data_IF_463959331707
#
_entry.id   IF_463959331707
#
_cell.length_a   1.000
_cell.length_b   1.000
_cell.length_c   1.000
_cell.angle_alpha   90.00
_cell.angle_beta   90.00
_cell.angle_gamma   90.00
#
_symmetry.space_group_name_H-M   'P 1'
#
loop_
_entity.id
_entity.type
_entity.pdbx_description
1 polymer ?
#
# COMPACT_ATOMS: atom_id res chain seq x y z
N UNK A 1 25.83 4.73 10.90
CA UNK A 1 25.74 6.03 11.58
C UNK A 1 23.67 6.42 11.25
N UNK A 2 23.29 6.75 12.28
CA UNK A 2 21.73 7.02 12.18
C UNK A 2 21.59 8.47 11.56
N UNK A 3 20.39 8.82 10.91
CA UNK A 3 20.15 9.41 10.18
C UNK A 3 19.10 9.68 9.43
N UNK A 4 18.12 10.94 9.09
CA UNK A 4 16.86 11.15 8.75
C UNK A 4 17.07 11.62 7.21
N UNK A 5 16.36 10.65 6.13
CA UNK A 5 16.83 10.94 4.65
C UNK A 5 15.17 11.38 4.29
N UNK A 6 15.21 12.56 3.02
CA UNK A 6 13.95 12.73 2.53
C UNK A 6 14.20 12.24 0.99
N UNK A 7 13.52 11.78 0.43
CA UNK A 7 14.10 11.21 -0.89
C UNK A 7 12.94 11.29 -1.66
N UNK A 8 12.51 11.90 -3.21
CA UNK A 8 11.60 12.07 -4.26
C UNK A 8 12.14 10.09 -4.73
N UNK A 9 11.04 9.33 -4.66
CA UNK A 9 10.78 8.07 -5.48
C UNK A 9 9.71 7.76 -6.25
N UNK A 10 10.24 6.97 -6.56
CA UNK A 10 8.98 7.08 -8.21
C UNK A 10 8.09 5.78 -6.78
N UNK A 11 6.74 6.34 -6.67
CA UNK A 11 5.77 5.71 -6.19
C UNK A 11 6.24 3.81 -5.81
N UNK A 12 6.08 3.43 -7.49
CA UNK A 12 6.69 1.66 -7.56
C UNK A 12 7.44 1.14 -7.14
N UNK A 13 8.33 1.70 -6.86
CA UNK A 13 9.48 1.44 -5.98
C UNK A 13 9.18 0.90 -4.97
N UNK A 14 8.52 2.22 -3.74
CA UNK A 14 7.92 2.27 -2.91
C UNK A 14 7.25 0.73 -3.05
N UNK A 15 6.31 0.76 -3.82
CA UNK A 15 4.96 -0.44 -4.16
C UNK A 15 5.45 -1.62 -4.02
N UNK A 16 6.78 -2.00 -4.79
CA UNK A 16 7.70 -3.17 -5.07
C UNK A 16 8.06 -3.64 -4.21
N UNK A 17 8.76 -2.73 -2.93
CA UNK A 17 9.51 -3.06 -1.55
C UNK A 17 8.43 -3.37 -0.73
N UNK A 18 6.98 -3.12 -0.80
CA UNK A 18 5.93 -3.57 -0.50
C UNK A 18 5.45 -5.21 -0.62
N UNK A 19 5.02 -5.16 -1.77
CA UNK A 19 4.74 -6.35 -2.78
C UNK A 19 6.16 -7.90 -2.59
N UNK A 20 6.81 -7.53 -2.36
CA UNK A 20 7.89 -8.14 -2.17
C UNK A 20 8.40 -8.26 -0.61
N UNK A 21 7.57 -8.14 0.24
CA UNK A 21 7.20 -8.09 1.66
C UNK A 21 8.58 -7.72 2.69
N UNK A 22 9.29 -6.78 1.87
CA UNK A 22 10.10 -5.39 2.03
C UNK A 22 9.95 -4.68 3.71
N UNK A 23 8.69 -4.12 3.45
CA UNK A 23 7.87 -3.47 4.27
C UNK A 23 7.11 -4.00 4.51
N UNK A 24 6.63 -3.76 6.36
CA UNK A 24 5.61 -4.36 7.08
C UNK A 24 5.22 -2.86 8.03
N UNK A 25 3.95 -2.80 8.12
CA UNK A 25 3.14 -1.51 8.67
C UNK A 25 3.56 -2.13 10.46
N UNK A 26 3.69 -1.15 11.35
CA UNK A 26 3.76 -0.62 12.83
C UNK A 26 2.82 -1.26 13.52
N UNK A 27 3.39 -2.11 14.30
CA UNK A 27 2.30 -2.68 15.21
C UNK A 27 1.26 -1.46 15.95
N UNK A 28 1.49 -0.70 16.04
CA UNK A 28 0.66 0.50 16.81
C UNK A 28 -0.24 0.96 15.73
N UNK A 29 -0.17 0.91 14.83
CA UNK A 29 -1.08 2.10 13.97
C UNK A 29 -2.17 1.69 13.26
N UNK A 30 -3.15 2.33 12.73
CA UNK A 30 -4.79 2.02 13.17
C UNK A 30 -4.97 0.98 12.00
N UNK A 31 -5.96 0.25 11.81
CA UNK A 31 -6.73 -0.99 10.94
C UNK A 31 -6.44 -0.42 9.23
N UNK A 32 -6.51 -0.86 8.41
CA UNK A 32 -7.53 -0.35 7.44
C UNK A 32 -8.97 0.42 7.13
N UNK A 33 -8.92 1.50 6.74
CA UNK A 33 -9.62 2.24 7.02
C UNK A 33 -10.23 2.64 5.50
N UNK A 34 -10.19 2.24 4.20
CA UNK A 34 -10.00 3.31 3.20
C UNK A 34 -11.52 2.46 2.36
N UNK A 35 -12.40 3.28 2.47
CA UNK A 35 -13.54 2.53 1.38
C UNK A 35 -13.15 2.65 0.03
N UNK A 36 -14.46 2.07 -0.80
CA UNK A 36 -14.16 2.27 -2.38
C UNK A 36 -14.00 3.44 -2.98
N UNK A 37 -14.57 5.04 -2.52
CA UNK A 37 -14.00 6.01 -2.66
C UNK A 37 -12.93 6.34 -2.40
N UNK A 38 -12.09 6.08 -1.48
CA UNK A 38 -10.89 6.65 -1.19
C UNK A 38 -9.71 5.83 -1.88
N UNK A 39 -10.24 4.63 -2.50
CA UNK A 39 -9.40 3.95 -3.29
C UNK A 39 -9.80 4.49 -4.96
N UNK A 40 -10.69 4.69 -5.14
CA UNK A 40 -10.51 5.41 -6.60
C UNK A 40 -9.99 6.81 -6.51
N UNK A 41 -10.37 7.43 -5.52
CA UNK A 41 -9.44 9.26 -5.50
C UNK A 41 -7.93 8.77 -5.30
N UNK A 42 -7.42 7.61 -4.90
CA UNK A 42 -6.34 7.63 -4.89
C UNK A 42 -5.22 7.32 -6.47
N UNK A 43 -6.54 6.18 -6.94
CA UNK A 43 -5.95 6.14 -8.14
C UNK A 43 -6.12 6.93 -9.43
N UNK A 44 -7.22 7.65 -8.68
CA UNK A 44 -7.25 8.86 -9.87
C UNK A 44 -6.30 10.37 -9.41
N UNK A 45 -5.79 10.06 -8.65
CA UNK A 45 -4.72 10.99 -8.21
C UNK A 45 -3.64 10.55 -8.94
N UNK A 46 -3.47 9.35 -9.14
CA UNK A 46 -2.05 8.98 -9.88
C UNK A 46 -2.45 8.84 -11.34
N UNK A 47 -3.47 8.41 -11.66
CA UNK A 47 -3.25 8.76 -13.26
C UNK A 47 -3.84 10.44 -14.08
N UNK A 48 -3.98 11.30 -12.96
CA UNK A 48 -3.20 12.67 -13.01
C UNK A 48 -2.15 13.25 -12.68
N UNK A 49 -1.53 12.48 -11.89
CA UNK A 49 0.28 13.47 -11.71
C UNK A 49 -0.20 13.76 -10.51
N UNK A 50 -1.15 13.54 -9.27
CA UNK A 50 -1.44 14.66 -8.12
C UNK A 50 -0.68 14.15 -7.29
N UNK A 51 -0.01 14.83 -6.37
CA UNK A 51 0.44 14.16 -5.34
C UNK A 51 0.11 12.97 -4.48
N UNK A 52 0.11 12.26 -4.31
CA UNK A 52 -0.66 10.73 -3.63
C UNK A 52 0.35 11.03 -2.06
N UNK A 53 0.72 11.94 -1.50
CA UNK A 53 1.38 12.33 -0.38
C UNK A 53 3.03 11.74 -0.31
N UNK A 54 3.66 11.25 1.33
CA UNK A 54 4.84 10.82 1.56
C UNK A 54 4.92 9.33 2.46
N UNK A 55 5.26 8.55 2.18
CA UNK A 55 5.76 7.64 3.28
C UNK A 55 7.13 7.83 4.25
N UNK A 56 6.53 7.41 5.49
CA UNK A 56 7.60 8.00 6.66
C UNK A 56 7.77 5.70 7.03
N UNK A 57 9.19 5.54 6.64
CA UNK A 57 9.56 4.38 6.50
C UNK A 57 11.42 4.31 7.63
N UNK A 58 11.16 3.52 8.81
CA UNK A 58 11.71 3.35 9.71
C UNK A 58 12.95 1.87 8.97
N UNK A 59 14.09 2.32 9.08
CA UNK A 59 15.08 1.01 8.45
C UNK A 59 15.90 0.93 9.88
N UNK A 60 15.55 -0.02 10.75
CA UNK A 60 16.21 -0.25 11.62
C UNK A 60 17.69 -0.79 12.03
N UNK A 61 18.59 -0.47 12.61
CA UNK A 61 19.53 -1.18 12.89
C UNK A 61 19.76 -2.28 12.93
N UNK A 62 20.85 -3.38 12.22
CA UNK A 62 20.78 -4.34 12.30
C UNK A 62 20.80 -5.45 13.43
N UNK A 63 20.28 -6.70 13.30
CA UNK A 63 20.02 -7.31 14.55
C UNK A 63 18.99 -6.63 15.38
N UNK A 64 18.25 -5.53 15.19
CA UNK A 64 17.61 -5.50 16.10
C UNK A 64 16.12 -6.36 15.66
N UNK A 65 15.79 -6.97 17.00
CA UNK A 65 14.04 -8.04 17.10
C UNK A 65 13.19 -6.82 16.90
N UNK A 66 12.25 -7.25 15.55
CA UNK A 66 11.15 -7.03 15.40
C UNK A 66 9.95 -7.90 15.49
N UNK A 67 10.05 -8.77 16.39
CA UNK A 67 8.86 -9.98 16.53
C UNK A 67 7.85 -9.26 16.63
N UNK A 68 8.15 -8.16 17.61
CA UNK A 68 6.28 -7.24 18.19
C UNK A 68 6.13 -6.08 17.21
N UNK A 69 7.07 -5.57 16.12
CA UNK A 69 7.15 -4.29 15.80
C UNK A 69 6.26 -4.29 14.73
N UNK A 70 5.79 -5.29 14.22
CA UNK A 70 4.79 -5.56 12.65
C UNK A 70 3.31 -5.86 12.75
N UNK A 71 3.04 -5.39 12.41
CA UNK A 71 0.87 -5.67 12.37
C UNK A 71 0.99 -6.47 11.28
N UNK A 72 2.12 -7.61 11.27
CA UNK A 72 1.76 -9.02 10.28
C UNK A 72 2.12 -7.94 8.87
N UNK A 73 0.84 -7.84 7.67
CA UNK A 73 0.48 -7.46 6.67
C UNK A 73 0.25 -6.77 5.86
N UNK A 74 0.73 -6.08 4.92
CA UNK A 74 0.28 -4.70 4.32
C UNK A 74 -0.86 -5.57 3.45
N UNK A 75 -2.23 -5.02 3.26
CA UNK A 75 -2.60 -5.72 2.03
C UNK A 75 -3.18 -6.90 2.11
N UNK A 76 -2.90 -7.62 1.04
CA UNK A 76 -2.96 -9.14 1.12
C UNK A 76 -1.61 -10.00 1.14
N UNK A 77 -0.64 -8.70 1.54
CA UNK A 77 0.95 -9.44 1.43
C UNK A 77 1.66 -9.48 2.73
N UNK A 78 1.85 -10.73 2.85
CA UNK A 78 3.03 -10.90 4.32
C UNK A 78 4.50 -10.45 4.26
N UNK A 79 4.56 -10.44 5.11
CA UNK A 79 6.26 -9.52 5.10
C UNK A 79 7.16 -10.95 5.09
N UNK A 80 8.37 -10.37 4.58
CA UNK A 80 9.44 -11.69 4.27
C UNK A 80 10.65 -11.33 5.63
N UNK A 81 10.32 -11.87 6.83
CA UNK A 81 10.84 -11.86 8.28
C UNK A 81 11.91 -12.16 8.19
N UNK A 82 12.65 -13.04 7.14
CA UNK A 82 13.87 -13.73 6.97
C UNK A 82 14.84 -13.02 6.24
N UNK A 83 14.51 -11.48 5.94
CA UNK A 83 15.34 -10.74 5.21
C UNK A 83 15.36 -9.50 6.16
N UNK A 84 16.09 -8.81 6.02
CA UNK A 84 16.38 -7.17 6.63
C UNK A 84 14.97 -6.41 5.91
N UNK A 85 13.94 -6.24 6.86
CA UNK A 85 12.57 -5.61 6.28
C UNK A 85 12.60 -4.15 7.31
N UNK A 86 11.65 -2.97 6.40
CA UNK A 86 11.69 -1.65 7.10
C UNK A 86 10.20 -1.45 7.59
N UNK A 87 9.83 -0.45 8.51
CA UNK A 87 8.80 -0.57 9.30
C UNK A 87 8.15 0.73 8.57
N UNK A 88 6.83 0.42 7.99
CA UNK A 88 6.03 1.33 7.45
C UNK A 88 5.37 2.32 8.83
N UNK A 89 6.03 3.51 8.73
CA UNK A 89 5.16 4.31 9.89
C UNK A 89 4.05 5.08 9.63
N UNK A 90 4.60 5.48 8.47
CA UNK A 90 3.06 6.41 7.75
C UNK A 90 2.86 5.97 6.28
N UNK A 91 1.70 6.22 5.72
CA UNK A 91 0.90 5.59 4.62
C UNK A 91 0.52 4.43 4.20
N UNK A 92 0.12 3.42 5.37
CA UNK A 92 0.08 2.49 5.43
C UNK A 92 -1.26 2.14 4.27
N UNK A 93 -2.61 2.93 4.39
CA UNK A 93 -3.93 2.66 3.57
C UNK A 93 -3.41 2.67 1.94
N UNK A 94 -2.62 3.71 1.27
CA UNK A 94 -2.39 3.88 0.56
C UNK A 94 -1.18 2.34 -0.03
N UNK A 95 -0.70 2.17 0.54
CA UNK A 95 0.44 1.07 0.35
C UNK A 95 -0.31 -0.04 0.29
N UNK A 96 -1.78 -0.58 1.46
CA UNK A 96 -2.46 -1.66 0.97
C UNK A 96 -3.28 -1.84 0.20
N UNK A 97 -3.77 -0.25 -0.14
CA UNK A 97 -5.00 -0.26 -1.33
C UNK A 97 -4.33 -0.87 -2.69
N UNK A 98 -2.86 -0.27 -2.84
CA UNK A 98 -1.85 -0.79 -4.29
C UNK A 98 -1.48 -2.33 -4.09
N UNK A 99 -1.44 -2.75 -2.79
CA UNK A 99 -1.11 -4.26 -2.50
C UNK A 99 -2.40 -5.08 -2.80
N UNK A 100 -3.65 -4.70 -2.40
CA UNK A 100 -4.66 -5.27 -2.63
C UNK A 100 -5.31 -4.95 -4.63
N UNK A 101 -4.99 -4.12 -4.90
CA UNK A 101 -4.94 -3.98 -6.40
C UNK A 101 -4.31 -4.82 -7.35
N UNK A 102 -3.14 -4.93 -6.79
CA UNK A 102 -2.34 -6.03 -7.16
C UNK A 102 -2.39 -7.43 -7.86
N UNK A 103 -3.34 -7.78 -6.28
CA UNK A 103 -4.04 -9.25 -6.09
C UNK A 103 -4.93 -9.72 -7.11
N UNK A 104 -4.95 -10.93 -7.78
CA UNK A 104 -6.01 -11.48 -8.49
C UNK A 104 -7.40 -11.38 -7.54
N UNK A 105 -8.65 -10.13 -7.72
CA UNK A 105 -9.63 -10.68 -7.07
C UNK A 105 -10.32 -11.49 -6.91
N UNK A 106 -10.37 -12.81 -7.46
CA UNK A 106 -10.46 -13.95 -6.77
C UNK A 106 -9.67 -14.99 -5.74
N UNK A 107 -8.46 -14.16 -5.77
CA UNK A 107 -7.49 -14.90 -5.21
C UNK A 107 -8.31 -14.64 -3.71
N UNK A 108 -7.76 -15.88 -2.62
CA UNK A 108 -8.47 -16.33 -0.86
C UNK A 108 -7.80 -14.86 -0.48
N UNK A 109 -8.51 -14.23 0.51
CA UNK A 109 -8.17 -13.40 1.39
C UNK A 109 -7.26 -13.63 2.63
N UNK A 110 -6.98 -12.61 3.14
CA UNK A 110 -5.64 -13.04 4.81
C UNK A 110 -7.35 -13.68 5.72
N UNK A 111 -7.00 -14.78 6.28
CA UNK A 111 -7.97 -14.91 7.25
C UNK A 111 -8.64 -13.46 8.45
N UNK A 112 -7.27 -12.63 8.58
CA UNK A 112 -7.64 -11.39 9.47
C UNK A 112 -7.87 -10.38 8.84
N UNK A 113 -8.99 -10.35 7.87
CA UNK A 113 -9.53 -9.00 7.31
C UNK A 113 -9.89 -8.35 7.85
N UNK A 114 -9.89 -7.09 7.93
CA UNK A 114 -10.95 -6.25 8.86
C UNK A 114 -11.90 -5.77 8.45
N UNK A 115 -13.43 -5.11 9.05
CA UNK A 115 -14.65 -5.00 8.14
C UNK A 115 -13.87 -3.97 7.27
N UNK A 116 -13.55 -2.42 7.17
CA UNK A 116 -13.08 -2.07 6.09
C UNK A 116 -12.45 -2.73 4.64
N UNK A 117 -11.54 -3.41 4.61
CA UNK A 117 -11.07 -4.22 4.03
C UNK A 117 -12.18 -4.97 3.16
N UNK A 118 -13.02 -6.09 3.95
CA UNK A 118 -13.83 -6.84 3.85
C UNK A 118 -14.81 -5.87 2.41
N UNK A 119 -15.38 -4.86 3.36
CA UNK A 119 -16.49 -3.78 2.80
C UNK A 119 -15.98 -3.24 1.42
N UNK A 120 -14.35 -3.20 1.23
CA UNK A 120 -13.89 -2.31 -0.03
C UNK A 120 -13.90 -3.37 -0.86
N UNK A 121 -13.00 -5.12 -0.64
CA UNK A 121 -11.89 -5.69 -1.42
C UNK A 121 -12.98 -6.73 -1.62
N UNK A 122 -13.86 -7.41 -0.51
CA UNK A 122 -15.01 -8.76 -0.65
C UNK A 122 -16.51 -8.08 -0.98
N UNK A 123 -16.87 -6.78 -1.23
CA UNK A 123 -17.66 -6.47 -1.98
C UNK A 123 -18.62 -7.07 -2.80
N UNK A 124 -18.20 -7.85 -3.83
CA UNK A 124 -18.82 -8.90 -5.32
C UNK A 124 -18.42 -7.33 -6.02
N UNK A 125 -17.61 -6.46 -5.98
CA UNK A 125 -17.00 -5.32 -7.45
C UNK A 125 -15.63 -5.66 -7.20
N UNK A 126 -15.26 -5.60 -8.79
CA UNK A 126 -14.01 -5.94 -9.35
C UNK A 126 -13.31 -4.27 -9.17
N UNK A 127 -12.23 -4.20 -8.87
CA UNK A 127 -11.63 -2.74 -9.34
C UNK A 127 -11.01 -3.13 -10.42
N UNK A 128 -11.15 -2.05 -11.88
CA UNK A 128 -10.85 -2.29 -13.19
C UNK A 128 -9.73 -0.72 -13.38
N UNK A 129 -9.33 -1.52 -14.29
CA UNK A 129 -8.90 0.11 -15.47
C UNK A 129 -10.11 0.09 -16.46
N UNK A 130 -11.14 1.23 -16.47
CA UNK A 130 -11.85 1.36 -17.51
C UNK A 130 -11.26 2.02 -18.70
N UNK A 131 -10.99 1.56 -19.75
CA UNK A 131 -10.79 2.71 -20.46
C UNK A 131 -11.62 3.46 -21.74
N UNK A 132 -13.07 3.52 -21.29
CA UNK A 132 -14.21 3.95 -21.58
C UNK A 132 -14.40 5.26 -20.78
N UNK A 133 -14.41 4.79 -19.41
CA UNK A 133 -14.56 6.02 -18.68
C UNK A 133 -13.45 6.48 -18.17
N UNK A 134 -12.07 6.13 -18.62
CA UNK A 134 -10.57 6.28 -18.74
C UNK A 134 -10.09 6.91 -17.00
N UNK A 135 -11.03 5.94 -16.10
CA UNK A 135 -10.65 5.77 -14.67
C UNK A 135 -10.28 4.47 -14.29
N UNK A 136 -9.42 4.24 -12.79
CA UNK A 136 -10.02 3.03 -12.17
C UNK A 136 -10.90 3.13 -11.35
N UNK A 137 -11.75 1.86 -11.06
CA UNK A 137 -13.15 1.82 -10.84
C UNK A 137 -13.35 0.56 -10.19
N UNK A 138 -14.15 0.68 -9.37
CA UNK A 138 -14.99 -0.42 -8.75
C UNK A 138 -16.48 -0.79 -9.83
N UNK A 139 -16.22 -1.92 -10.18
CA UNK A 139 -18.05 -2.48 -10.97
C UNK A 139 -17.99 -3.76 -10.47
N UNK A 140 -19.58 -3.76 -10.42
CA UNK A 140 -19.71 -5.53 -10.12
C UNK A 140 -19.05 -6.28 -10.71
N UNK A 141 -18.43 -7.64 -9.89
CA UNK A 141 -17.77 -8.50 -10.35
C UNK A 141 -18.00 -8.96 -11.84
N UNK A 142 -19.13 -9.42 -12.33
CA UNK A 142 -20.04 -9.95 -13.17
C UNK A 142 -19.22 -8.85 -14.75
N UNK A 143 -19.53 -7.76 -14.37
CA UNK A 143 -19.52 -6.39 -15.42
C UNK A 143 -17.83 -6.70 -15.48
N UNK A 144 -16.54 -6.97 -14.77
CA UNK A 144 -15.15 -6.99 -14.95
C UNK A 144 -14.58 -6.93 -15.95
N UNK A 145 -14.54 -7.70 -16.92
CA UNK A 145 -14.56 -7.83 -18.55
C UNK A 145 -15.34 -7.48 -19.47
N UNK A 146 -16.28 -6.47 -19.17
CA UNK A 146 -16.97 -5.97 -20.00
C UNK A 146 -16.46 -4.67 -20.34
N UNK A 147 -16.93 -4.96 -21.96
CA UNK A 147 -15.90 -3.74 -22.92
C UNK A 147 -15.06 -4.37 -23.09
N UNK A 148 -13.92 -2.88 -22.65
CA UNK A 148 -12.48 -3.46 -22.72
C UNK A 148 -12.00 -3.28 -21.18
N UNK A 149 -12.16 -2.94 -20.69
CA UNK A 149 -12.05 -3.40 -19.47
C UNK A 149 -10.69 -4.54 -18.73
N UNK A 150 -10.20 -3.85 -18.18
CA UNK A 150 -8.98 -4.74 -17.70
C UNK A 150 -8.66 -5.08 -16.33
N UNK A 151 -8.19 -5.54 -15.24
CA UNK A 151 -8.16 -5.42 -13.92
C UNK A 151 -6.89 -4.88 -13.75
N UNK A 152 -6.86 -3.53 -12.52
CA UNK A 152 -5.73 -2.51 -12.35
C UNK A 152 -4.28 -3.10 -12.57
N UNK A 153 -3.93 -4.61 -12.01
CA UNK A 153 -2.91 -5.35 -12.01
C UNK A 153 -2.21 -5.28 -13.43
N UNK A 154 -3.18 -5.67 -14.44
CA UNK A 154 -2.67 -5.71 -15.81
C UNK A 154 -1.82 -4.40 -15.96
N UNK A 155 -2.03 -3.79 -15.51
CA UNK A 155 -1.26 -1.93 -15.81
C UNK A 155 0.02 -2.47 -16.01
N UNK A 156 0.35 -2.93 -14.39
CA UNK A 156 1.66 -3.20 -14.21
C UNK A 156 2.00 -4.53 -15.15
N UNK A 157 1.53 -5.94 -15.39
CA UNK A 157 1.68 -6.48 -16.10
C UNK A 157 1.21 -6.79 -17.67
N UNK A 158 2.38 -6.35 -18.33
CA UNK A 158 2.28 -6.23 -19.47
C UNK A 158 2.12 -7.38 -20.13
N UNK A 159 2.31 -8.75 -20.10
CA UNK A 159 1.88 -9.79 -20.51
C UNK A 159 -0.09 -10.16 -20.25
N UNK A 160 0.22 -9.54 -19.35
CA UNK A 160 -1.67 -9.49 -18.61
C UNK A 160 -2.27 -8.76 -19.68
N UNK A 161 -1.74 -7.54 -19.68
CA UNK A 161 -2.52 -6.86 -20.47
C UNK A 161 -2.62 -6.91 -22.24
N UNK A 162 -1.81 -7.25 -22.73
CA UNK A 162 -1.41 -7.89 -23.81
C UNK A 162 -2.60 -9.26 -24.35
N UNK A 163 -2.29 -9.81 -22.96
CA UNK A 163 -3.58 -11.60 -23.59
C UNK A 163 -4.92 -11.15 -23.20
N UNK A 164 -5.20 -9.46 -22.51
CA UNK A 164 -6.99 -9.38 -22.47
C UNK A 164 -6.71 -8.65 -23.80
N UNK A 165 -6.20 -8.16 -23.94
CA UNK A 165 -6.05 -6.95 -25.23
C UNK A 165 -6.64 -7.77 -26.63
N UNK A 166 -5.41 -8.36 -26.73
CA UNK A 166 -5.26 -8.95 -28.35
C UNK A 166 -5.46 -10.60 -28.49
N UNK A 167 -5.72 -11.42 -27.26
CA UNK A 167 -5.88 -12.86 -27.56
C UNK A 167 -7.54 -12.96 -27.24
N UNK A 168 -8.54 -11.98 -26.43
CA UNK A 168 -10.05 -12.31 -26.29
C UNK A 168 -10.40 -12.46 -27.62
N UNK A 169 -11.21 -13.56 -28.21
CA UNK A 169 -11.96 -13.70 -29.23
C UNK A 169 -13.22 -12.92 -29.37
N UNK A 170 -13.05 -12.07 -30.89
CA UNK A 170 -14.43 -10.87 -31.03
C UNK A 170 -13.99 -9.61 -30.27
N UNK A 171 -13.22 -9.96 -29.48
CA UNK A 171 -12.89 -8.46 -28.65
C UNK A 171 -12.33 -7.36 -29.44
N UNK A 172 -12.79 -6.31 -30.38
CA UNK A 172 -11.88 -4.75 -30.78
C UNK A 172 -11.87 -4.29 -29.28
N UNK A 173 -10.48 -3.42 -29.75
CA UNK A 173 -10.09 -2.35 -29.05
C UNK A 173 -9.62 -1.45 -29.92
N UNK A 174 -10.41 -0.02 -29.23
CA UNK A 174 -10.16 1.13 -30.07
C UNK A 174 -8.62 1.67 -29.92
N UNK A 175 -8.51 2.55 -30.66
CA UNK A 175 -6.99 2.97 -30.38
C UNK A 175 -6.90 3.80 -29.59
N UNK A 176 -7.79 4.31 -29.47
CA UNK A 176 -8.23 5.40 -27.69
C UNK A 176 -7.88 4.66 -26.86
N UNK A 177 -8.69 3.30 -26.72
CA UNK A 177 -8.27 2.51 -25.35
C UNK A 177 -6.83 2.35 -25.16
N UNK A 178 -6.28 1.79 -26.15
CA UNK A 178 -4.66 1.55 -26.21
C UNK A 178 -3.97 2.88 -25.57
N UNK A 179 -4.14 3.68 -26.25
CA UNK A 179 -3.52 4.78 -26.05
C UNK A 179 -3.75 5.55 -24.33
N UNK A 180 -4.89 5.25 -24.04
CA UNK A 180 -5.17 5.55 -22.59
C UNK A 180 -4.88 4.42 -22.22
N UNK A 181 -4.37 3.19 -22.04
CA UNK A 181 -3.87 1.93 -21.51
C UNK A 181 -2.36 2.73 -21.17
N UNK A 182 -1.42 3.02 -22.50
CA UNK A 182 -0.48 3.15 -22.22
C UNK A 182 -0.60 4.86 -21.77
N UNK A 183 -1.09 5.67 -21.57
CA UNK A 183 -1.12 7.00 -20.78
C UNK A 183 -1.04 6.62 -19.37
N UNK A 184 -1.92 5.61 -18.78
CA UNK A 184 -2.76 4.76 -17.55
C UNK A 184 -1.20 4.60 -17.07
N UNK A 185 -0.42 3.76 -17.75
CA UNK A 185 0.76 2.83 -17.49
C UNK A 185 1.93 3.73 -17.48
N UNK A 186 1.88 4.81 -18.07
CA UNK A 186 3.39 6.02 -17.84
C UNK A 186 2.72 6.82 -16.70
N UNK A 187 1.82 7.39 -16.23
CA UNK A 187 1.24 7.82 -15.50
C UNK A 187 1.56 7.27 -13.85
N UNK A 188 1.47 6.25 -14.20
CA UNK A 188 1.65 5.60 -12.55
C UNK A 188 3.40 4.76 -12.78
N UNK A 189 4.27 4.36 -13.62
CA UNK A 189 5.42 4.22 -13.59
C UNK A 189 6.06 5.58 -13.27
N UNK A 190 6.02 6.85 -13.76
CA UNK A 190 6.61 7.95 -13.21
C UNK A 190 5.99 8.84 -12.20
N UNK A 191 5.22 8.17 -11.18
CA UNK A 191 4.49 8.78 -10.50
C UNK A 191 5.24 8.95 -8.90
N UNK A 192 5.84 9.74 -8.57
CA UNK A 192 6.97 10.40 -7.63
C UNK A 192 6.20 10.44 -6.25
N UNK A 193 6.56 10.00 -5.13
CA UNK A 193 6.41 10.26 -3.77
C UNK A 193 7.76 10.42 -2.95
N UNK A 194 7.17 11.17 -1.80
CA UNK A 194 8.62 11.99 -0.36
C UNK A 194 8.49 10.90 -0.32
N UNK A 195 9.66 9.96 0.23
CA UNK A 195 10.05 8.76 1.03
C UNK A 195 10.42 9.69 2.31
N UNK A 196 10.44 9.75 3.53
CA UNK A 196 11.06 10.06 4.56
C UNK A 196 11.56 8.51 5.63
N UNK A 197 12.78 7.94 5.20
CA UNK A 197 13.32 7.19 5.80
C UNK A 197 14.06 7.62 7.58
N UNK A 198 14.09 6.93 8.67
CA UNK A 198 14.66 6.79 9.42
C UNK A 198 15.78 5.97 9.27
N UNK A 199 16.88 5.84 9.05
CA UNK A 199 17.93 4.85 8.89
C UNK A 199 18.77 4.63 10.04
N UNK A 200 18.59 3.67 10.67
CA UNK A 200 19.84 2.88 11.92
C UNK A 200 19.71 4.01 12.97
N UNK A 201 18.14 4.16 13.38
CA UNK A 201 17.58 4.60 14.58
C UNK A 201 17.30 3.86 15.37
N UNK A 202 17.77 3.67 16.85
CA UNK A 202 17.17 2.95 18.41
C UNK A 202 15.99 3.24 17.87
N UNK A 203 15.22 2.01 18.12
CA UNK A 203 13.59 2.24 18.18
C UNK A 203 13.21 3.04 19.46
N UNK A 204 13.48 3.64 20.13
CA UNK A 204 13.09 4.56 21.07
C UNK A 204 12.81 5.70 20.27
N UNK A 205 14.04 6.09 19.87
CA UNK A 205 14.65 7.71 18.64
C UNK A 205 13.69 7.57 17.73
N UNK A 206 13.36 6.14 16.87
CA UNK A 206 12.68 6.16 15.43
C UNK A 206 11.19 6.56 16.06
N UNK A 207 10.65 6.20 17.33
CA UNK A 207 9.38 5.95 17.50
C UNK A 207 9.49 7.86 18.02
N UNK A 208 9.72 8.52 18.68
CA UNK A 208 10.15 9.67 19.22
C UNK A 208 9.84 10.56 17.78
N UNK A 209 10.79 9.99 16.63
CA UNK A 209 10.30 11.14 15.17
C UNK A 209 9.19 10.18 14.43
N UNK A 210 8.28 9.58 14.68
CA UNK A 210 7.46 9.21 14.38
C UNK A 210 6.37 10.18 14.60
N UNK A 211 6.64 10.49 16.32
CA UNK A 211 5.35 10.96 17.31
C UNK A 211 5.70 12.51 16.52
N UNK A 212 6.58 13.17 16.22
CA UNK A 212 7.19 14.86 16.39
C UNK A 212 6.28 14.89 14.64
N UNK A 213 6.66 13.83 13.75
CA UNK A 213 6.07 14.17 12.32
C UNK A 213 4.68 13.45 12.01
N UNK A 214 4.00 12.60 12.56
CA UNK A 214 2.81 12.13 12.41
C UNK A 214 1.87 13.00 13.34
N UNK A 215 1.99 14.19 13.98
CA UNK A 215 0.84 15.26 14.60
C UNK A 215 0.07 15.75 13.52
N UNK A 216 0.10 15.53 12.04
CA UNK A 216 -0.58 15.73 10.96
C UNK A 216 -1.79 15.13 10.83
N UNK A 217 -1.97 14.21 11.63
CA UNK A 217 -2.73 13.44 11.54
C UNK A 217 -3.71 12.96 12.48
N UNK A 218 -5.01 12.07 12.12
CA UNK A 218 -5.45 12.43 13.34
C UNK A 218 -5.21 11.56 14.51
N UNK A 219 -4.81 12.14 15.83
CA UNK A 219 -4.52 11.12 16.69
C UNK A 219 -4.84 10.28 17.86
N UNK A 220 -3.63 8.95 17.90
CA UNK A 220 -3.81 7.81 17.99
C UNK A 220 -3.64 8.53 19.71
N UNK A 221 -4.45 7.51 20.50
CA UNK A 221 -4.28 7.64 21.69
C UNK A 221 -3.37 6.94 22.53
N UNK A 222 -2.70 7.20 23.47
CA UNK A 222 -1.50 7.24 24.39
C UNK A 222 -1.19 5.72 24.26
N UNK A 223 -2.65 5.54 25.23
CA UNK A 223 -2.89 3.69 25.71
C UNK A 223 -2.54 2.93 24.66
N UNK A 224 -3.31 3.15 23.15
CA UNK A 224 -3.29 1.99 21.93
C UNK A 224 -1.43 2.09 21.54
N UNK A 225 -0.35 3.04 21.60
CA UNK A 225 0.55 3.24 21.69
C UNK A 225 1.43 2.91 22.35
N UNK A 226 1.05 2.57 23.59
CA UNK A 226 2.24 1.83 24.69
C UNK A 226 1.51 0.61 24.53
N UNK A 227 0.30 0.03 24.54
CA UNK A 227 0.19 -1.51 23.93
C UNK A 227 0.84 -1.93 22.82
N UNK A 228 1.07 -1.24 22.03
CA UNK A 228 1.71 -1.47 20.80
C UNK A 228 3.41 -0.88 21.01
N UNK A 229 3.95 -0.87 21.66
CA UNK A 229 4.84 -0.34 22.15
C UNK A 229 5.59 -1.58 22.96
N UNK A 230 4.77 -2.48 23.64
CA UNK A 230 5.56 -2.85 24.52
C UNK A 230 6.47 -4.48 24.15
N UNK A 231 6.79 -4.31 22.74
CA UNK A 231 7.84 -5.11 21.89
C UNK A 231 9.26 -4.12 21.95
N UNK A 232 9.31 -2.45 22.20
CA UNK A 232 10.30 -2.03 21.72
C UNK A 232 10.69 -1.56 23.07
N UNK A 233 10.10 -1.82 24.43
CA UNK A 233 10.16 -0.67 25.32
C UNK A 233 10.66 -1.65 26.36
N UNK A 234 12.27 -1.90 26.79
CA UNK A 234 12.69 -2.85 27.79
C UNK A 234 11.32 -2.79 28.99
N UNK A 235 11.16 -4.63 29.37
CA UNK A 235 10.21 -4.29 30.96
C UNK A 235 10.43 -3.67 31.75
N UNK A 236 11.09 -2.79 32.04
CA UNK A 236 11.81 -2.15 33.53
C UNK A 236 11.21 -0.70 33.84
N UNK A 237 9.62 -0.90 33.39
CA UNK A 237 9.13 0.29 34.02
C UNK A 237 7.47 -0.27 34.64
N UNK A 238 7.25 -1.56 34.69
CA UNK A 238 6.59 -1.84 35.63
C UNK A 238 6.73 -2.51 37.22
N UNK A 239 7.59 -1.55 38.28
CA UNK A 239 7.63 -1.33 39.46
C UNK A 239 8.33 -0.52 39.86
N UNK A 240 7.49 0.02 40.64
CA UNK A 240 8.07 1.12 42.17
C UNK A 240 7.69 2.76 41.36
N UNK A 241 6.50 2.88 42.24
CA UNK A 241 6.44 2.85 44.06
C UNK A 241 4.79 3.24 43.70
#
# INVERSE_FOLDING_TARGET
MARVTVNGELIETVMRRASEGFLAPAAFRRPYVWGQDDVERFWASLLRGWPTGQFLIWRPPEGTDLAGASRGRIGPVQPHYARRFSILLDGQNRLATFAWSMAPFDAPGPSDMTQAERATWRSGKALVADPEARAIRFVPAAEAESGNRVPVRALFENALLWSRVMRTPGRVVPQAHLDWFDQATRAMMDARCHVTELVNLPPQEALDAFRHLARAGVAMADEEFEAAMAWALPSSRRGGT
#
